data_IF_951568148923
#
_entry.id   IF_951568148923
#
_cell.length_a   1.000
_cell.length_b   1.000
_cell.length_c   1.000
_cell.angle_alpha   90.00
_cell.angle_beta   90.00
_cell.angle_gamma   90.00
#
_symmetry.space_group_name_H-M   'P 1'
#
loop_
_entity.id
_entity.type
_entity.pdbx_description
1 polymer ?
#
# COMPACT_ATOMS: atom_id res chain seq x y z
N UNK A 1 18.58 -5.03 -15.90
CA UNK A 1 19.75 -4.39 -15.44
C UNK A 1 19.24 -2.40 -15.07
N UNK A 2 18.17 -1.79 -15.95
CA UNK A 2 18.16 -0.45 -14.90
C UNK A 2 17.24 -0.12 -13.81
N UNK A 3 17.06 -1.19 -13.11
CA UNK A 3 15.99 -0.96 -12.11
C UNK A 3 17.35 -1.22 -10.97
N UNK A 4 18.26 -1.82 -11.10
CA UNK A 4 19.14 -2.10 -10.01
C UNK A 4 20.02 -0.58 -10.12
N UNK A 5 20.22 0.02 -10.96
CA UNK A 5 20.97 1.41 -11.46
C UNK A 5 20.17 2.40 -10.63
N UNK A 6 18.89 2.29 -10.76
CA UNK A 6 17.94 3.38 -10.54
C UNK A 6 17.76 3.01 -8.76
N UNK A 7 17.70 2.05 -8.58
CA UNK A 7 17.89 1.83 -6.85
C UNK A 7 19.42 2.10 -6.30
N UNK A 8 20.25 1.92 -6.84
CA UNK A 8 21.94 2.33 -6.43
C UNK A 8 21.64 3.70 -6.40
N UNK A 9 21.23 4.60 -7.65
CA UNK A 9 21.52 6.05 -7.76
C UNK A 9 20.75 6.37 -6.55
N UNK A 10 19.28 5.95 -6.64
CA UNK A 10 18.03 6.47 -5.63
C UNK A 10 18.92 6.31 -3.91
N UNK A 11 19.64 5.64 -3.77
CA UNK A 11 19.85 4.89 -2.45
C UNK A 11 20.72 5.43 -2.10
N UNK A 12 21.99 6.14 -3.02
CA UNK A 12 23.47 6.60 -2.83
C UNK A 12 23.13 8.65 -2.74
N UNK A 13 21.45 8.92 -3.49
CA UNK A 13 21.60 10.34 -2.85
C UNK A 13 20.58 10.10 -1.63
N UNK A 14 19.86 9.37 -1.32
CA UNK A 14 19.03 9.59 -0.26
C UNK A 14 19.98 9.39 0.92
N UNK A 15 20.91 8.27 1.12
CA UNK A 15 21.51 8.16 2.42
C UNK A 15 23.60 8.30 2.42
N UNK A 16 23.89 8.68 1.09
CA UNK A 16 25.54 8.80 0.72
C UNK A 16 25.93 7.62 0.83
N UNK A 17 26.91 7.80 0.19
CA UNK A 17 27.93 6.64 0.12
C UNK A 17 28.09 6.16 1.62
N UNK A 18 28.56 6.46 3.05
CA UNK A 18 28.47 6.28 4.58
C UNK A 18 27.36 5.78 4.87
N UNK A 19 26.38 6.05 4.72
CA UNK A 19 24.68 5.66 5.32
C UNK A 19 24.35 4.48 4.24
N UNK A 20 24.66 4.35 3.16
CA UNK A 20 24.56 2.98 2.89
C UNK A 20 25.16 1.99 3.37
N UNK A 21 26.80 2.19 3.50
CA UNK A 21 27.82 1.19 3.58
C UNK A 21 27.46 0.85 5.80
N UNK A 22 26.76 1.83 6.09
CA UNK A 22 26.34 1.57 7.65
C UNK A 22 25.25 0.84 7.62
N UNK A 23 24.31 0.82 6.89
CA UNK A 23 22.96 0.14 6.30
C UNK A 23 23.33 -0.95 5.85
N UNK A 24 24.41 -1.10 5.37
CA UNK A 24 25.23 -2.94 5.16
C UNK A 24 25.03 -3.46 6.38
N UNK A 25 26.13 -3.02 6.74
CA UNK A 25 27.06 -3.26 7.88
C UNK A 25 25.97 -3.28 8.82
N UNK A 26 25.19 -3.08 9.30
CA UNK A 26 24.12 -3.00 10.38
C UNK A 26 22.85 -3.43 10.06
N UNK A 27 23.03 -4.64 9.11
CA UNK A 27 22.21 -6.02 8.75
C UNK A 27 21.23 -6.22 9.77
N UNK A 28 19.85 -5.85 9.98
CA UNK A 28 18.59 -6.47 10.78
C UNK A 28 18.14 -7.64 10.75
N UNK A 29 17.77 -8.56 11.54
CA UNK A 29 17.69 -9.67 10.98
C UNK A 29 15.80 -9.56 10.92
N UNK A 30 15.24 -8.28 11.65
CA UNK A 30 13.88 -8.06 11.46
C UNK A 30 13.84 -7.29 9.90
N UNK A 31 14.27 -6.52 9.61
CA UNK A 31 14.57 -6.09 8.10
C UNK A 31 14.90 -6.69 6.81
N UNK A 32 15.54 -8.00 7.05
CA UNK A 32 15.22 -9.21 6.33
C UNK A 32 14.08 -10.09 6.24
N UNK A 33 13.53 -10.11 7.72
CA UNK A 33 12.50 -10.92 7.93
C UNK A 33 11.28 -10.00 6.82
N UNK A 34 10.86 -8.00 7.68
CA UNK A 34 9.96 -7.37 6.81
C UNK A 34 10.24 -7.82 5.05
N UNK A 35 10.99 -7.64 4.33
CA UNK A 35 11.18 -7.74 2.92
C UNK A 35 10.68 -8.78 2.67
N UNK A 36 11.11 -10.14 3.56
CA UNK A 36 11.01 -11.68 2.91
C UNK A 36 8.92 -11.57 2.85
N UNK A 37 8.63 -11.40 4.19
CA UNK A 37 7.22 -11.46 4.20
C UNK A 37 6.20 -9.96 3.49
N UNK A 38 7.45 -9.16 2.89
CA UNK A 38 6.45 -8.52 1.86
C UNK A 38 6.30 -8.75 0.31
N UNK A 39 7.54 -9.99 0.19
CA UNK A 39 7.92 -10.29 -1.24
C UNK A 39 7.18 -11.42 -1.55
N UNK A 40 7.02 -12.64 -0.23
CA UNK A 40 6.18 -13.47 -0.51
C UNK A 40 5.05 -13.79 -0.17
N UNK A 41 4.69 -13.51 1.39
CA UNK A 41 3.54 -13.51 2.06
C UNK A 41 2.91 -12.37 1.41
N UNK A 42 2.89 -11.30 1.63
CA UNK A 42 2.00 -10.32 1.32
C UNK A 42 1.93 -10.01 -0.33
N UNK A 43 2.69 -10.47 -1.53
CA UNK A 43 1.87 -11.25 -3.01
C UNK A 43 1.51 -11.88 -2.88
N UNK A 44 1.57 -13.14 -2.39
CA UNK A 44 0.43 -14.25 -2.04
C UNK A 44 -0.82 -13.90 -1.80
N UNK A 45 -0.89 -13.61 -0.66
CA UNK A 45 -2.02 -13.00 -0.37
C UNK A 45 -2.98 -12.29 -1.04
N UNK A 46 -2.06 -10.59 -1.47
CA UNK A 46 -3.00 -9.65 -2.18
C UNK A 46 -3.05 -10.50 -3.93
N UNK A 47 -2.46 -11.67 -4.46
CA UNK A 47 -2.80 -11.86 -5.41
C UNK A 47 -3.74 -12.59 -5.60
N UNK A 48 -3.67 -13.97 -4.64
CA UNK A 48 -4.72 -14.86 -4.09
C UNK A 48 -6.11 -14.47 -3.53
N UNK A 49 -6.40 -12.99 -3.07
CA UNK A 49 -7.18 -12.28 -2.66
C UNK A 49 -7.99 -11.33 -3.70
N UNK A 50 -6.99 -10.72 -4.43
CA UNK A 50 -7.31 -10.72 -5.89
C UNK A 50 -8.28 -11.63 -6.84
N UNK A 51 -7.31 -12.50 -6.85
CA UNK A 51 -8.05 -13.69 -7.73
C UNK A 51 -9.32 -14.43 -7.79
N UNK A 52 -9.08 -14.53 -5.97
CA UNK A 52 -10.61 -15.52 -5.64
C UNK A 52 -11.61 -14.28 -5.53
N UNK A 53 -11.50 -12.69 -5.59
CA UNK A 53 -12.74 -11.78 -5.19
C UNK A 53 -12.71 -11.54 -7.16
N UNK A 54 -12.09 -11.35 -8.10
CA UNK A 54 -12.26 -11.17 -9.50
C UNK A 54 -13.28 -12.53 -9.90
N UNK A 55 -13.02 -13.69 -9.38
CA UNK A 55 -13.53 -15.14 -9.81
C UNK A 55 -15.22 -14.96 -9.55
N UNK A 56 -15.53 -14.52 -8.43
CA UNK A 56 -17.09 -13.98 -8.14
C UNK A 56 -17.54 -12.90 -8.36
N UNK A 57 -17.10 -11.82 -8.64
CA UNK A 57 -17.51 -10.54 -9.05
C UNK A 57 -16.85 -10.14 -9.97
N UNK A 58 -17.25 -9.04 -10.69
CA UNK A 58 -16.68 -8.17 -12.30
C UNK A 58 -15.80 -7.08 -11.57
N UNK A 59 -14.50 -7.06 -12.34
CA UNK A 59 -13.66 -6.10 -11.87
C UNK A 59 -14.17 -4.50 -11.35
N UNK A 60 -14.94 -4.39 -12.35
CA UNK A 60 -15.22 -2.97 -11.95
C UNK A 60 -16.14 -2.61 -10.61
N UNK A 61 -17.08 -3.88 -10.07
CA UNK A 61 -17.02 -3.81 -8.33
C UNK A 61 -16.64 -3.55 -7.58
N UNK A 62 -14.93 -4.63 -7.77
CA UNK A 62 -13.45 -4.87 -7.23
C UNK A 62 -12.71 -3.67 -6.77
N UNK A 63 -12.50 -2.84 -7.98
CA UNK A 63 -11.60 -1.75 -8.46
C UNK A 63 -11.73 -1.11 -7.18
N UNK A 64 -12.93 -0.36 -6.82
CA UNK A 64 -13.22 1.05 -5.60
C UNK A 64 -12.71 0.46 -4.64
N UNK A 65 -12.87 -0.69 -4.14
CA UNK A 65 -12.24 -1.09 -2.37
C UNK A 65 -10.58 -0.86 -2.68
N UNK A 66 -9.68 -0.85 -3.82
CA UNK A 66 -8.16 -0.67 -3.70
C UNK A 66 -8.01 0.43 -2.87
N UNK A 67 -8.90 1.34 -3.35
CA UNK A 67 -8.84 2.94 -2.78
C UNK A 67 -9.03 2.99 -1.15
N UNK A 68 -9.59 1.86 -0.41
CA UNK A 68 -8.96 1.62 0.86
C UNK A 68 -7.74 1.42 1.15
N UNK A 69 -7.05 0.34 0.22
CA UNK A 69 -5.42 0.00 1.12
C UNK A 69 -5.22 1.03 1.73
N UNK A 70 -4.68 2.55 1.35
CA UNK A 70 -3.87 3.32 2.24
C UNK A 70 -4.52 3.46 3.82
N UNK A 71 -5.91 3.56 3.82
CA UNK A 71 -6.39 3.44 5.07
C UNK A 71 -6.57 2.65 5.81
N UNK A 72 -6.35 0.98 5.05
CA UNK A 72 -6.29 0.11 5.82
C UNK A 72 -4.34 -0.01 6.65
N UNK A 73 -3.85 0.56 5.62
CA UNK A 73 -2.41 0.43 5.83
C UNK A 73 -1.72 1.17 7.15
N UNK A 74 -2.96 2.62 7.37
CA UNK A 74 -2.98 3.18 8.26
C UNK A 74 -3.40 3.14 9.59
N UNK A 75 -4.04 1.99 9.77
CA UNK A 75 -4.86 1.29 10.65
C UNK A 75 -4.36 0.08 11.06
N UNK A 76 -3.72 -0.60 10.11
CA UNK A 76 -2.91 -1.61 10.45
C UNK A 76 -1.49 -1.20 11.63
N UNK A 77 -0.67 0.13 10.73
CA UNK A 77 0.19 0.70 11.41
C UNK A 77 -0.11 1.56 12.87
N UNK A 78 -1.11 2.18 12.78
CA UNK A 78 -1.41 2.26 13.92
C UNK A 78 -1.56 0.62 14.91
N UNK A 79 -2.51 0.10 14.79
CA UNK A 79 -3.04 -1.33 15.52
C UNK A 79 -1.54 -2.37 16.01
N UNK A 80 -1.13 -2.72 15.19
CA UNK A 80 0.07 -4.00 14.98
C UNK A 80 1.39 -3.21 15.52
N UNK A 81 1.89 -1.78 14.57
CA UNK A 81 3.07 -1.25 15.20
C UNK A 81 2.88 -0.20 16.23
N UNK A 82 1.71 0.19 16.45
CA UNK A 82 1.60 1.50 17.55
C UNK A 82 2.10 2.76 16.84
N UNK A 83 1.87 3.11 15.66
CA UNK A 83 2.63 4.41 15.30
C UNK A 83 1.39 5.54 15.67
N UNK A 84 1.82 6.34 15.74
CA UNK A 84 1.65 7.43 16.28
C UNK A 84 0.10 8.04 14.74
N UNK A 85 -0.83 8.15 14.94
CA UNK A 85 -1.01 8.75 13.48
C UNK A 85 -1.25 10.74 14.08
N UNK A 86 -0.63 11.48 12.74
CA UNK A 86 -0.71 12.79 12.60
C UNK A 86 -1.83 13.25 11.82
N UNK A 87 -1.96 14.72 12.15
CA UNK A 87 -3.54 14.82 11.60
C UNK A 87 -3.46 14.90 10.05
N UNK A 88 -2.11 14.65 9.22
CA UNK A 88 -2.78 14.77 8.03
C UNK A 88 -2.80 12.79 7.57
N UNK A 89 -2.71 12.27 8.43
CA UNK A 89 -3.14 10.89 8.20
C UNK A 89 -4.36 11.04 8.14
N UNK A 90 -5.44 11.39 9.09
CA UNK A 90 -6.56 11.91 9.43
C UNK A 90 -7.34 12.41 8.32
N UNK A 91 -6.78 13.22 7.91
CA UNK A 91 -7.15 14.14 6.55
C UNK A 91 -7.17 12.98 5.20
N UNK A 92 -6.14 12.17 5.21
CA UNK A 92 -5.91 11.33 4.41
C UNK A 92 -6.97 10.42 4.01
N UNK A 93 -7.23 9.92 5.70
CA UNK A 93 -8.14 8.99 5.54
C UNK A 93 -9.51 9.41 5.10
N UNK A 94 -9.55 10.46 5.57
CA UNK A 94 -11.57 11.25 5.47
C UNK A 94 -11.19 11.61 3.51
N UNK A 95 -10.27 12.24 3.13
CA UNK A 95 -10.30 12.44 1.83
C UNK A 95 -10.59 10.81 0.96
N UNK A 96 -9.92 9.88 1.44
CA UNK A 96 -10.06 8.69 0.68
C UNK A 96 -11.10 7.88 1.03
N UNK A 97 -12.22 8.04 1.95
CA UNK A 97 -13.15 7.85 2.63
C UNK A 97 -14.67 8.52 1.76
N UNK A 98 -14.57 9.60 1.51
CA UNK A 98 -14.82 11.02 0.77
C UNK A 98 -15.00 10.36 -0.98
N UNK A 99 -13.90 10.21 -1.30
CA UNK A 99 -13.52 9.76 -2.57
C UNK A 99 -14.40 8.59 -3.20
N UNK A 100 -14.08 7.25 -2.15
CA UNK A 100 -14.96 5.99 -2.36
C UNK A 100 -16.54 6.08 -2.05
N UNK A 101 -16.76 7.29 -1.09
CA UNK A 101 -18.48 7.18 -1.05
C UNK A 101 -19.27 8.00 -2.37
N UNK A 102 -18.30 9.03 -3.05
CA UNK A 102 -18.76 9.66 -4.30
C UNK A 102 -18.94 8.50 -5.18
N UNK A 103 -18.04 7.49 -5.44
CA UNK A 103 -17.98 6.76 -6.58
C UNK A 103 -18.84 5.46 -5.99
N UNK A 104 -19.01 4.79 -5.43
CA UNK A 104 -20.06 4.29 -4.60
C UNK A 104 -21.64 4.70 -5.06
N UNK A 105 -21.67 5.50 -4.77
CA UNK A 105 -22.89 6.82 -4.84
C UNK A 105 -23.45 7.01 -6.07
N UNK A 106 -21.98 7.28 -6.97
CA UNK A 106 -22.48 7.96 -8.19
C UNK A 106 -22.95 6.83 -9.18
N UNK A 107 -22.84 6.02 -9.36
CA UNK A 107 -23.64 4.53 -10.25
C UNK A 107 -24.49 4.81 -9.58
N UNK A 108 -24.92 4.66 -8.36
CA UNK A 108 -26.64 4.66 -8.36
C UNK A 108 -27.21 5.93 -8.87
N UNK A 109 -26.43 6.86 -9.26
CA UNK A 109 -27.62 8.08 -9.45
C UNK A 109 -27.60 7.89 -11.02
N UNK A 110 -26.13 7.65 -11.57
CA UNK A 110 -26.25 7.27 -13.09
C UNK A 110 -27.56 6.27 -13.74
N UNK A 111 -27.36 5.12 -13.45
CA UNK A 111 -28.63 3.88 -13.37
C UNK A 111 -29.97 4.63 -13.26
N UNK A 112 -30.53 5.53 -12.91
CA UNK A 112 -32.22 6.26 -13.11
C UNK A 112 -31.78 7.26 -13.92
N UNK A 113 -31.24 7.26 -15.12
CA UNK A 113 -31.93 7.39 -16.35
C UNK A 113 -31.24 6.66 -17.54
N UNK A 114 -32.03 5.83 -17.95
CA UNK A 114 -32.46 5.59 -19.28
C UNK A 114 -33.56 4.67 -19.23
#
# INVERSE_FOLDING_TARGET
MGQLITFTLGSLVAYGVGGVMSHLANFSLSGVLAVMFLAYVASFVGYTGWGYLLARHSASKVTPFIMLVPVIALVVGYVALKERLILWHYVGILTVLFGLGVHLLGGRWFDKKF
#
